data_IF_551948659213
#
_entry.id   IF_551948659213
#
_cell.length_a   1.000
_cell.length_b   1.000
_cell.length_c   1.000
_cell.angle_alpha   90.00
_cell.angle_beta   90.00
_cell.angle_gamma   90.00
#
_symmetry.space_group_name_H-M   'P 1'
#
loop_
_entity.id
_entity.type
_entity.pdbx_description
1 polymer ?
#
# COMPACT_ATOMS: atom_id res chain seq x y z
N UNK A 1 2.94 32.98 -10.19
CA UNK A 1 4.59 32.25 -9.87
C UNK A 1 4.87 31.40 -8.96
N UNK A 2 5.05 30.29 -9.26
CA UNK A 2 5.08 28.75 -8.36
C UNK A 2 5.83 28.73 -6.89
N UNK A 3 4.77 28.67 -6.34
CA UNK A 3 5.98 28.35 -4.69
C UNK A 3 6.62 27.07 -4.89
N UNK A 4 7.66 26.92 -5.40
CA UNK A 4 7.84 25.31 -5.27
C UNK A 4 8.15 25.11 -4.41
N UNK A 5 8.27 23.52 -3.65
CA UNK A 5 9.21 23.09 -3.63
C UNK A 5 9.23 22.44 -1.85
N UNK A 6 7.90 22.42 -1.01
CA UNK A 6 7.53 21.72 -0.41
C UNK A 6 6.35 20.72 -0.12
N UNK A 7 6.80 20.08 -0.37
CA UNK A 7 5.53 18.61 0.14
C UNK A 7 5.28 19.02 1.40
N UNK A 8 4.12 19.70 1.21
CA UNK A 8 2.84 20.27 2.31
C UNK A 8 2.83 19.36 3.72
N UNK A 9 3.09 19.59 5.15
CA UNK A 9 3.32 18.85 5.82
C UNK A 9 2.08 17.60 6.08
N UNK A 10 1.01 18.65 5.69
CA UNK A 10 -0.39 17.81 5.14
C UNK A 10 -0.20 16.76 4.34
N UNK A 11 0.41 17.15 2.84
CA UNK A 11 0.69 15.84 2.01
C UNK A 11 1.11 14.72 2.00
N UNK A 12 2.26 14.98 2.89
CA UNK A 12 3.47 14.16 3.74
C UNK A 12 2.87 13.29 4.17
N UNK A 13 1.97 13.85 5.56
CA UNK A 13 1.03 12.99 6.10
C UNK A 13 0.22 12.33 5.70
N UNK A 14 -0.59 12.42 4.85
CA UNK A 14 -1.78 11.93 3.74
C UNK A 14 -0.90 10.96 3.20
N UNK A 15 0.07 10.96 2.75
CA UNK A 15 1.00 9.79 1.54
C UNK A 15 1.63 8.74 2.51
N UNK A 16 1.90 9.25 3.85
CA UNK A 16 2.45 8.19 4.40
C UNK A 16 1.25 7.44 5.28
N UNK A 17 0.25 8.48 5.64
CA UNK A 17 -1.16 7.09 6.05
C UNK A 17 -1.60 6.37 4.85
N UNK A 18 -1.64 6.74 4.14
CA UNK A 18 -2.00 5.71 2.47
C UNK A 18 -1.12 4.84 2.49
N UNK A 19 0.12 4.88 2.84
CA UNK A 19 1.16 3.92 2.63
C UNK A 19 0.89 2.83 3.66
N UNK A 20 0.91 3.59 4.97
CA UNK A 20 0.36 2.48 6.03
C UNK A 20 -0.58 1.81 6.00
N UNK A 21 -1.93 2.42 5.82
CA UNK A 21 -3.23 2.00 5.38
C UNK A 21 -3.58 0.69 4.64
N UNK A 22 -2.55 0.97 3.09
CA UNK A 22 -2.65 0.10 2.61
C UNK A 22 -1.74 -0.89 2.34
N UNK A 23 -0.45 -1.06 2.95
CA UNK A 23 0.06 -2.04 3.34
C UNK A 23 -0.18 -2.75 4.44
N UNK A 24 -0.91 -2.13 5.45
CA UNK A 24 -1.23 -2.97 6.63
C UNK A 24 -2.69 -3.81 5.88
N UNK A 25 -3.90 -2.86 5.29
CA UNK A 25 -4.78 -3.59 4.73
C UNK A 25 -4.43 -5.01 3.66
N UNK A 26 -3.43 -5.07 2.79
CA UNK A 26 -2.89 -6.12 1.97
C UNK A 26 -2.17 -7.11 3.13
N UNK A 27 -1.46 -6.49 3.87
CA UNK A 27 -0.92 -7.66 4.99
C UNK A 27 -1.76 -8.80 5.52
N UNK A 28 -3.21 -7.57 6.19
CA UNK A 28 -4.26 -8.12 6.99
C UNK A 28 -4.89 -9.37 5.87
N UNK A 29 -5.02 -8.89 4.72
CA UNK A 29 -6.17 -9.93 4.15
C UNK A 29 -5.04 -11.42 3.35
N UNK A 30 -3.60 -11.17 3.05
CA UNK A 30 -2.91 -12.16 3.35
C UNK A 30 -2.95 -12.61 4.48
N UNK A 31 -2.67 -12.11 5.82
CA UNK A 31 -3.26 -12.88 6.65
C UNK A 31 -4.48 -13.92 6.92
N UNK A 32 -5.63 -12.97 6.73
CA UNK A 32 -6.82 -13.85 6.56
C UNK A 32 -7.14 -14.87 5.43
N UNK A 33 -6.46 -14.94 4.26
CA UNK A 33 -6.20 -15.79 2.98
C UNK A 33 -5.78 -16.86 3.72
N UNK A 34 -4.81 -17.07 4.76
CA UNK A 34 -3.05 -18.06 4.22
C UNK A 34 -3.71 -18.73 5.36
N UNK A 35 -4.84 -19.06 6.03
CA UNK A 35 -5.06 -20.00 6.92
C UNK A 35 -5.36 -21.41 6.33
N UNK A 36 -4.32 -22.28 6.81
CA UNK A 36 -4.15 -23.85 6.51
C UNK A 36 -5.56 -24.47 6.61
N UNK A 37 -6.66 -24.30 7.41
CA UNK A 37 -8.17 -24.63 8.01
C UNK A 37 -8.81 -24.39 7.64
N UNK A 38 -8.70 -23.22 6.57
CA UNK A 38 -9.78 -22.83 5.71
C UNK A 38 -10.23 -23.94 4.17
N UNK A 39 -11.02 -24.87 4.35
CA UNK A 39 -11.25 -25.61 3.51
C UNK A 39 -11.90 -25.28 2.69
N UNK A 40 -12.74 -26.39 1.38
CA UNK A 40 -12.80 -25.34 0.20
C UNK A 40 -14.26 -24.97 -0.48
N UNK A 41 -14.45 -23.83 -1.42
CA UNK A 41 -15.18 -23.40 -1.68
C UNK A 41 -15.78 -22.13 -0.90
N UNK A 42 -17.11 -22.54 -0.61
CA UNK A 42 -17.82 -21.27 0.20
C UNK A 42 -17.68 -21.67 1.64
N UNK A 43 -17.16 -22.42 2.21
CA UNK A 43 -16.96 -22.65 3.53
C UNK A 43 -15.80 -21.26 3.75
N UNK A 44 -14.61 -21.55 2.67
CA UNK A 44 -13.32 -20.84 2.90
C UNK A 44 -14.08 -19.44 3.17
N UNK A 45 -15.13 -18.51 2.00
CA UNK A 45 -15.12 -17.44 2.08
C UNK A 45 -15.97 -17.19 3.39
N UNK A 46 -16.99 -18.28 4.20
CA UNK A 46 -17.50 -17.77 5.44
C UNK A 46 -16.33 -17.69 6.53
N UNK A 47 -15.31 -19.03 6.46
CA UNK A 47 -14.43 -19.18 7.76
C UNK A 47 -13.15 -18.03 7.62
N UNK A 48 -13.14 -16.92 6.36
CA UNK A 48 -12.58 -16.16 6.16
C UNK A 48 -13.15 -14.81 6.80
N UNK A 49 -14.48 -14.39 6.28
CA UNK A 49 -15.40 -13.40 7.01
C UNK A 49 -15.60 -14.17 8.64
N UNK A 50 -15.28 -15.07 9.23
CA UNK A 50 -15.26 -14.54 10.61
C UNK A 50 -13.75 -14.26 11.27
N UNK A 51 -12.99 -13.80 10.18
CA UNK A 51 -11.82 -13.72 11.14
C UNK A 51 -11.56 -12.20 11.33
N UNK A 52 -10.81 -11.27 12.16
CA UNK A 52 -10.62 -10.63 12.22
C UNK A 52 -9.46 -9.68 11.60
N UNK A 53 -8.66 -10.58 11.11
CA UNK A 53 -7.53 -10.00 9.91
C UNK A 53 -8.66 -9.45 8.94
N UNK A 54 -9.76 -10.00 8.38
CA UNK A 54 -10.53 -9.59 7.10
C UNK A 54 -11.00 -8.02 7.38
N UNK A 55 -11.69 -8.20 8.49
CA UNK A 55 -12.06 -6.62 8.96
C UNK A 55 -11.21 -5.68 9.09
N UNK A 56 -10.01 -5.84 9.76
CA UNK A 56 -9.15 -5.19 9.66
C UNK A 56 -8.57 -4.35 8.30
N UNK A 57 -8.84 -6.02 7.26
CA UNK A 57 -8.28 -5.33 5.79
C UNK A 57 -9.13 -4.63 5.25
N UNK A 58 -10.51 -4.68 5.57
CA UNK A 58 -11.51 -3.93 5.08
C UNK A 58 -11.10 -3.04 5.60
N UNK A 59 -11.39 -2.34 7.24
CA UNK A 59 -11.31 -0.62 7.19
C UNK A 59 -10.19 0.22 7.25
N UNK A 60 -9.10 -0.88 7.17
CA UNK A 60 -7.87 -0.21 6.16
C UNK A 60 -7.86 0.46 5.23
N UNK A 61 -8.82 -0.20 4.16
CA UNK A 61 -9.24 0.16 2.98
C UNK A 61 -10.17 1.05 2.54
N UNK A 62 -11.10 1.24 3.78
CA UNK A 62 -11.88 2.00 3.95
C UNK A 62 -11.55 3.18 4.48
N UNK A 63 -10.36 3.40 5.32
CA UNK A 63 -9.73 4.64 5.85
C UNK A 63 -8.92 5.32 4.74
N UNK A 64 -8.10 4.16 3.98
CA UNK A 64 -7.32 4.70 3.00
C UNK A 64 -8.04 5.59 1.97
N UNK A 65 -8.81 4.87 1.59
CA UNK A 65 -9.97 5.54 -0.09
C UNK A 65 -10.35 6.95 0.78
N UNK A 66 -10.54 7.24 1.81
CA UNK A 66 -10.80 8.86 2.24
C UNK A 66 -8.98 9.47 2.09
N UNK A 67 -8.45 8.99 2.77
CA UNK A 67 -7.06 9.58 2.49
C UNK A 67 -6.81 9.87 1.09
N UNK A 68 -7.17 8.80 0.20
CA UNK A 68 -6.68 8.82 -1.16
C UNK A 68 -7.41 9.67 -1.90
N UNK A 69 -8.64 10.79 -1.59
CA UNK A 69 -9.37 11.20 -1.67
C UNK A 69 -8.41 12.61 -1.96
N UNK A 70 -8.47 12.59 -0.22
CA UNK A 70 -7.87 14.24 0.05
C UNK A 70 -6.66 14.32 -0.46
N UNK A 71 -5.87 13.18 -1.07
CA UNK A 71 -4.40 13.24 -1.89
C UNK A 71 -4.38 13.83 -3.11
N UNK A 72 -5.69 13.44 -3.54
CA UNK A 72 -5.70 13.93 -4.59
C UNK A 72 -6.60 14.81 -4.90
N UNK A 73 -6.56 15.30 -4.30
CA UNK A 73 -7.58 16.61 -4.11
C UNK A 73 -6.37 18.20 -3.63
N UNK A 74 -4.81 17.33 -3.57
CA UNK A 74 -3.82 18.63 -3.01
C UNK A 74 -2.77 18.35 -4.02
N UNK A 75 -2.64 17.12 -5.09
CA UNK A 75 -2.20 17.04 -6.37
C UNK A 75 -2.27 16.30 -7.32
N UNK A 76 -1.95 17.04 -8.76
CA UNK A 76 -2.11 16.07 -9.80
C UNK A 76 -2.51 14.49 -10.01
N UNK A 77 -3.50 13.95 -10.78
CA UNK A 77 -3.20 12.62 -10.83
C UNK A 77 -1.86 11.88 -10.67
N UNK A 78 -0.96 12.72 -12.08
CA UNK A 78 0.01 12.06 -12.37
C UNK A 78 1.30 11.80 -11.21
N UNK A 79 1.31 12.58 -10.65
CA UNK A 79 1.93 13.34 -9.15
C UNK A 79 1.40 11.98 -8.02
N UNK A 80 0.28 11.85 -7.76
CA UNK A 80 -0.18 11.26 -6.82
C UNK A 80 0.08 9.51 -7.16
N UNK A 81 -0.52 9.17 -8.34
CA UNK A 81 -0.05 7.76 -8.89
C UNK A 81 1.35 7.32 -8.83
N UNK A 82 2.53 8.40 -9.01
CA UNK A 82 3.46 8.18 -9.28
C UNK A 82 3.88 7.89 -7.53
N UNK A 83 3.87 8.85 -6.58
CA UNK A 83 3.95 9.07 -5.09
C UNK A 83 3.32 7.74 -4.17
N UNK A 84 2.23 7.24 -5.14
CA UNK A 84 1.40 5.98 -4.67
C UNK A 84 2.00 4.48 -5.06
N UNK A 85 2.89 4.61 -5.80
CA UNK A 85 3.85 3.50 -6.51
C UNK A 85 4.96 2.92 -5.65
N UNK A 86 4.95 3.52 -4.77
CA UNK A 86 5.96 3.23 -3.75
C UNK A 86 5.57 2.34 -2.46
N UNK A 87 3.68 2.43 -2.55
CA UNK A 87 2.92 1.08 -1.89
C UNK A 87 3.00 -0.30 -2.53
N UNK A 88 3.59 -0.63 -3.95
CA UNK A 88 4.34 -1.70 -3.84
C UNK A 88 5.63 -2.59 -3.40
N UNK A 89 6.46 -1.01 -3.47
CA UNK A 89 7.93 -1.38 -2.69
C UNK A 89 7.56 -2.01 -1.03
N UNK A 90 6.48 -1.03 -0.74
CA UNK A 90 6.03 -1.27 0.57
C UNK A 90 5.88 -2.82 0.76
N UNK A 91 4.62 -2.69 0.36
CA UNK A 91 3.61 -4.30 0.64
C UNK A 91 4.48 -5.47 -0.02
N UNK A 92 5.55 -5.31 -0.44
CA UNK A 92 6.10 -6.31 -1.09
C UNK A 92 7.74 -6.58 0.11
N UNK A 93 8.08 -5.50 0.62
CA UNK A 93 9.15 -5.55 1.89
C UNK A 93 8.47 -5.61 3.02
N UNK A 94 7.37 -5.16 3.45
CA UNK A 94 6.67 -5.52 4.41
C UNK A 94 6.00 -7.01 4.06
N UNK A 95 5.41 -7.68 3.24
CA UNK A 95 5.18 -9.34 3.12
C UNK A 95 6.57 -10.36 3.31
N UNK A 96 7.57 -9.77 2.36
CA UNK A 96 8.96 -10.57 2.67
C UNK A 96 9.00 -10.46 4.40
N UNK A 97 9.30 -9.42 5.25
CA UNK A 97 9.53 -9.54 7.14
C UNK A 97 8.79 -10.02 7.47
N UNK A 98 6.89 -9.81 7.30
CA UNK A 98 6.12 -10.67 7.90
C UNK A 98 6.21 -11.90 7.78
N UNK A 99 6.12 -12.37 6.34
CA UNK A 99 5.60 -13.98 5.66
C UNK A 99 6.95 -14.23 5.49
N UNK A 100 7.73 -13.98 5.88
CA UNK A 100 9.16 -15.00 4.97
C UNK A 100 9.32 -14.97 3.76
N UNK A 101 8.54 -14.23 2.66
CA UNK A 101 8.34 -14.18 1.20
C UNK A 101 9.71 -14.15 0.77
N UNK A 102 9.98 -15.19 -0.13
CA UNK A 102 11.27 -15.29 -1.47
C UNK A 102 10.91 -14.18 -2.38
N UNK A 103 11.65 -13.19 -2.49
CA UNK A 103 11.43 -12.12 -3.07
C UNK A 103 12.47 -12.58 -4.30
N UNK A 104 12.36 -13.03 -5.78
CA UNK A 104 13.05 -13.20 -6.39
C UNK A 104 14.20 -11.95 -6.20
N UNK A 105 15.17 -12.14 -7.32
CA UNK A 105 16.30 -11.27 -7.99
C UNK A 105 15.67 -10.61 -8.74
N UNK A 106 14.92 -10.54 -9.47
CA UNK A 106 13.76 -10.29 -10.53
C UNK A 106 12.73 -9.30 -10.07
N UNK A 107 12.40 -9.40 -9.08
CA UNK A 107 11.15 -8.55 -8.00
C UNK A 107 11.70 -7.46 -7.28
N UNK A 108 13.11 -7.58 -6.74
CA UNK A 108 14.40 -6.66 -6.05
C UNK A 108 14.52 -5.71 -7.23
N UNK A 109 14.74 -5.96 -8.30
CA UNK A 109 15.28 -5.27 -9.15
C UNK A 109 14.01 -4.20 -9.84
N UNK A 110 12.60 -4.94 -9.86
CA UNK A 110 11.22 -3.82 -9.80
C UNK A 110 11.18 -2.93 -9.08
N UNK A 111 11.49 -3.66 -8.04
CA UNK A 111 11.83 -2.74 -6.72
C UNK A 111 12.62 -1.66 -6.68
N UNK A 112 13.50 -1.62 -6.94
CA UNK A 112 14.35 -0.19 -7.42
C UNK A 112 14.48 0.44 -8.57
N UNK A 113 13.70 -0.35 -9.47
CA UNK A 113 13.32 1.03 -10.16
C UNK A 113 11.86 1.90 -10.25
N UNK A 114 11.26 0.96 -9.45
CA UNK A 114 9.72 1.80 -8.56
C UNK A 114 10.18 3.47 -7.96
N UNK A 115 11.38 2.49 -7.03
CA UNK A 115 11.97 3.38 -6.20
C UNK A 115 12.36 4.33 -6.74
N UNK A 116 13.52 4.44 -7.62
CA UNK A 116 14.04 5.33 -9.00
C UNK A 116 13.22 6.22 -9.38
N UNK A 117 12.25 5.59 -10.41
CA UNK A 117 11.00 6.61 -10.75
C UNK A 117 10.34 7.48 -9.30
N UNK A 118 10.09 7.29 -8.47
CA UNK A 118 9.43 7.85 -7.14
C UNK A 118 10.59 8.92 -6.58
N UNK A 119 11.62 8.24 -6.60
CA UNK A 119 13.12 9.47 -6.06
C UNK A 119 12.60 10.53 -7.60
N UNK A 120 12.93 10.21 -8.47
CA UNK A 120 13.31 11.26 -9.66
C UNK A 120 11.77 12.06 -10.07
N UNK A 121 10.60 11.56 -9.47
CA UNK A 121 9.53 12.74 -9.39
C UNK A 121 9.39 13.51 -8.11
N UNK A 122 10.21 12.98 -7.07
CA UNK A 122 10.04 13.65 -5.65
C UNK A 122 11.10 14.80 -5.89
N UNK A 123 12.29 14.49 -6.98
CA UNK A 123 13.47 15.40 -6.96
C UNK A 123 12.95 16.67 -7.85
N UNK A 124 12.22 16.04 -9.60
CA UNK A 124 12.04 16.96 -10.41
C UNK A 124 11.01 17.64 -10.32
N UNK A 125 10.24 17.33 -9.33
CA UNK A 125 8.79 18.59 -8.72
C UNK A 125 8.90 19.93 -7.83
#
# INVERSE_FOLDING_TARGET
MPTGGSITALVAGLWLVNVILDTTGQLAFKAAASDPAAGDGFARWLHMASRPWLWTGIACYVLEFLAWIAFLSLLPLSQAILLGSINIVAVMVAGRVLFGEKLTSLRVAGILLVTLGVVIVGVGG
#
